data_IF_896987348574
#
_entry.id   IF_896987348574
#
_cell.length_a   1.000
_cell.length_b   1.000
_cell.length_c   1.000
_cell.angle_alpha   90.00
_cell.angle_beta   90.00
_cell.angle_gamma   90.00
#
_symmetry.space_group_name_H-M   'P 1'
#
loop_
_entity.id
_entity.type
_entity.pdbx_description
1 polymer ?
#
# COMPACT_ATOMS: atom_id res chain seq x y z
N UNK A 1 17.51 16.15 8.38
CA UNK A 1 16.70 14.58 9.17
C UNK A 1 17.99 14.10 9.61
N UNK A 2 18.09 13.78 10.05
CA UNK A 2 19.27 12.46 10.85
C UNK A 2 18.85 10.97 10.25
N UNK A 3 19.18 10.87 8.97
CA UNK A 3 19.18 9.46 8.35
C UNK A 3 19.53 7.98 9.46
N UNK A 4 18.49 7.55 9.30
CA UNK A 4 18.77 6.51 10.14
C UNK A 4 19.99 5.49 10.12
N UNK A 5 20.59 5.36 8.95
CA UNK A 5 22.46 5.05 8.86
C UNK A 5 23.09 5.84 8.54
N UNK A 6 22.97 6.82 8.88
CA UNK A 6 23.49 7.98 9.35
C UNK A 6 25.05 7.42 9.97
N UNK A 7 24.78 6.68 11.47
CA UNK A 7 25.32 6.03 12.01
C UNK A 7 26.72 7.08 12.50
N UNK A 8 28.28 6.78 12.11
CA UNK A 8 29.17 7.85 12.24
C UNK A 8 29.18 9.00 11.57
N UNK A 9 28.81 9.12 9.88
CA UNK A 9 29.30 9.84 9.45
C UNK A 9 28.20 10.71 9.54
N UNK A 10 29.19 12.37 9.70
CA UNK A 10 28.38 13.57 10.14
C UNK A 10 28.29 14.74 8.54
N UNK A 11 28.51 14.02 7.19
CA UNK A 11 28.46 14.90 5.78
C UNK A 11 26.97 14.82 5.51
N UNK A 12 26.89 15.88 4.60
CA UNK A 12 25.62 15.58 3.72
C UNK A 12 25.47 14.67 2.71
N UNK A 13 24.79 14.31 2.40
CA UNK A 13 24.60 13.31 1.37
C UNK A 13 24.38 13.92 -0.53
N UNK A 14 24.99 13.37 -1.15
CA UNK A 14 25.15 13.74 -2.56
C UNK A 14 23.50 13.93 -2.94
N UNK A 15 22.87 15.22 -3.22
CA UNK A 15 21.45 15.02 -3.60
C UNK A 15 21.12 13.87 -4.96
N UNK A 16 21.57 14.00 -5.68
CA UNK A 16 21.78 12.48 -6.74
C UNK A 16 21.56 11.23 -5.99
N UNK A 17 22.34 11.11 -5.06
CA UNK A 17 22.42 9.72 -3.90
C UNK A 17 20.97 9.67 -3.56
N UNK A 18 21.05 10.68 -2.93
CA UNK A 18 19.78 10.41 -1.97
C UNK A 18 18.29 10.68 -3.13
N UNK A 19 18.32 11.16 -4.12
CA UNK A 19 17.24 11.04 -5.13
C UNK A 19 17.42 9.51 -5.83
N UNK A 20 18.26 9.32 -5.76
CA UNK A 20 18.59 7.33 -6.43
C UNK A 20 18.26 6.02 -5.62
N UNK A 21 18.60 6.66 -4.66
CA UNK A 21 17.92 5.67 -3.42
C UNK A 21 16.75 5.94 -2.82
N UNK A 22 16.11 6.96 -3.28
CA UNK A 22 14.65 7.18 -2.65
C UNK A 22 13.84 6.27 -3.32
N UNK A 23 13.47 5.68 -2.88
CA UNK A 23 11.71 4.98 -2.80
C UNK A 23 10.24 5.56 -3.02
N UNK A 24 10.05 6.74 -2.28
CA UNK A 24 8.84 7.00 -1.87
C UNK A 24 7.94 7.33 -2.99
N UNK A 25 8.26 7.65 -4.05
CA UNK A 25 7.57 7.78 -5.15
C UNK A 25 6.83 6.63 -5.68
N UNK A 26 7.12 5.61 -5.66
CA UNK A 26 6.38 4.56 -5.33
C UNK A 26 5.71 3.30 -4.53
N UNK A 27 6.67 3.29 -3.22
CA UNK A 27 6.34 2.41 -1.95
C UNK A 27 5.40 3.09 -0.88
N UNK A 28 5.16 4.67 -1.24
CA UNK A 28 4.39 5.40 -0.77
C UNK A 28 2.60 5.22 -1.09
N UNK A 29 2.30 4.37 -1.77
CA UNK A 29 0.96 3.54 -2.00
C UNK A 29 0.96 2.60 -1.04
N UNK A 30 1.96 2.02 -0.63
CA UNK A 30 1.80 1.18 0.72
C UNK A 30 1.97 1.74 1.62
N UNK A 31 1.28 2.87 2.48
CA UNK A 31 0.79 3.52 3.92
C UNK A 31 0.47 2.56 4.37
N UNK A 32 -0.89 2.15 4.25
CA UNK A 32 -2.04 1.67 4.57
C UNK A 32 -1.29 -0.49 4.96
N UNK A 33 -0.62 -0.63 4.58
CA UNK A 33 0.24 -1.97 4.89
C UNK A 33 1.08 -1.84 5.60
N UNK A 34 1.99 -1.35 5.82
CA UNK A 34 2.98 -0.77 6.47
C UNK A 34 2.60 -0.31 7.86
N UNK A 35 1.44 0.72 7.93
CA UNK A 35 0.99 1.40 9.28
C UNK A 35 0.54 -0.26 9.97
N UNK A 36 -0.37 -1.25 9.17
CA UNK A 36 -0.76 -2.08 9.66
C UNK A 36 0.07 -3.45 10.28
N UNK A 37 1.04 -3.42 8.93
CA UNK A 37 1.96 -4.54 9.72
C UNK A 37 3.00 -4.05 10.76
N UNK A 38 3.13 -2.95 11.08
CA UNK A 38 3.66 -2.00 12.25
C UNK A 38 2.91 -1.81 13.37
N UNK A 39 1.59 -1.72 13.32
CA UNK A 39 0.35 -2.59 14.85
C UNK A 39 0.68 -3.25 14.90
N UNK A 40 0.47 -4.62 14.18
CA UNK A 40 0.84 -6.08 14.84
C UNK A 40 2.12 -6.19 14.89
N UNK A 41 3.41 -5.67 14.76
CA UNK A 41 4.35 -6.00 14.90
C UNK A 41 4.42 -4.99 16.67
N UNK A 42 4.02 -3.89 16.84
CA UNK A 42 4.09 -3.58 17.96
C UNK A 42 3.13 -4.29 19.20
N UNK A 43 1.99 -4.81 19.02
CA UNK A 43 1.17 -6.04 19.59
C UNK A 43 2.07 -7.04 19.80
N UNK A 44 3.36 -7.61 18.97
CA UNK A 44 3.85 -8.74 19.18
C UNK A 44 4.91 -8.55 20.23
N UNK A 45 5.41 -7.29 19.66
CA UNK A 45 6.79 -7.01 20.95
C UNK A 45 6.03 -6.90 22.30
N UNK A 46 5.03 -6.38 22.68
CA UNK A 46 4.03 -6.14 24.25
C UNK A 46 3.79 -7.65 24.17
N UNK A 47 3.20 -8.50 23.43
CA UNK A 47 2.35 -9.59 23.67
C UNK A 47 3.90 -10.57 24.43
N UNK A 48 5.26 -10.37 23.77
CA UNK A 48 6.35 -11.20 24.15
C UNK A 48 6.73 -10.27 25.08
N UNK A 49 6.44 -9.42 25.89
CA UNK A 49 7.23 -8.44 26.53
C UNK A 49 8.51 -7.86 26.75
N UNK A 50 8.73 -7.65 25.12
CA UNK A 50 9.89 -6.69 24.82
C UNK A 50 9.73 -5.81 25.11
N UNK A 51 8.76 -4.67 25.00
CA UNK A 51 8.51 -3.65 25.11
C UNK A 51 7.04 -3.45 25.40
N UNK A 52 7.30 -2.33 26.60
CA UNK A 52 5.46 -2.31 27.59
C UNK A 52 4.65 -2.38 27.21
N UNK A 53 3.42 -2.71 27.87
CA UNK A 53 1.87 -2.46 27.11
C UNK A 53 1.15 -1.01 26.99
N UNK A 54 2.07 -0.20 27.68
CA UNK A 54 1.49 1.23 27.90
C UNK A 54 2.55 1.41 26.13
N UNK A 55 3.73 1.28 25.77
CA UNK A 55 4.43 1.93 24.88
C UNK A 55 3.73 1.42 23.74
N UNK A 56 3.19 0.06 23.95
CA UNK A 56 2.67 -0.65 22.54
C UNK A 56 1.14 0.08 21.99
N UNK A 57 0.78 0.58 23.18
CA UNK A 57 -0.63 1.53 23.34
C UNK A 57 -0.48 2.59 22.67
N UNK A 58 0.36 3.54 23.11
CA UNK A 58 0.56 4.27 22.71
C UNK A 58 0.98 5.19 20.77
N UNK A 59 2.13 3.57 20.98
CA UNK A 59 2.46 3.12 19.57
C UNK A 59 0.60 2.86 18.10
N UNK A 60 0.50 1.87 18.82
CA UNK A 60 -0.65 1.33 18.00
C UNK A 60 -1.91 2.91 17.95
N UNK A 61 -2.25 3.34 18.78
CA UNK A 61 -3.16 4.77 18.92
C UNK A 61 -2.35 5.66 17.97
N UNK A 62 -0.90 5.82 17.51
CA UNK A 62 -0.15 6.48 17.33
C UNK A 62 0.02 6.54 15.98
N UNK A 63 -0.08 5.22 15.20
CA UNK A 63 -0.16 4.43 13.64
C UNK A 63 -1.82 5.02 13.44
N UNK A 64 -2.56 4.58 14.71
CA UNK A 64 -3.71 4.43 13.56
C UNK A 64 -4.29 6.16 13.51
N UNK A 65 -4.33 7.00 14.29
CA UNK A 65 -4.19 8.55 14.08
C UNK A 65 -3.57 8.85 12.34
N UNK A 66 -2.14 8.13 12.58
CA UNK A 66 -1.34 8.58 11.10
C UNK A 66 -2.16 8.05 9.94
N UNK A 67 -2.80 6.85 10.28
CA UNK A 67 -3.71 6.12 9.02
C UNK A 67 -4.70 7.36 8.78
N UNK A 68 -6.08 7.53 9.42
CA UNK A 68 -6.69 8.02 9.32
C UNK A 68 -6.60 10.08 9.08
N UNK A 69 -5.19 9.94 9.22
CA UNK A 69 -4.82 11.43 8.58
C UNK A 69 -4.92 11.17 7.23
N UNK A 70 -3.74 10.20 6.57
CA UNK A 70 -3.65 10.45 5.23
C UNK A 70 -5.00 9.52 4.47
N UNK A 71 -5.56 8.96 5.14
CA UNK A 71 -7.02 9.05 4.45
C UNK A 71 -7.74 9.95 3.96
N UNK A 72 -7.71 11.37 5.25
CA UNK A 72 -8.63 11.81 5.33
C UNK A 72 -8.30 13.17 4.73
N UNK A 73 -6.40 12.92 4.13
CA UNK A 73 -5.91 14.40 3.58
C UNK A 73 -5.42 15.05 4.79
N UNK A 74 -5.72 15.02 5.42
CA UNK A 74 -4.74 15.93 6.79
C UNK A 74 -3.75 16.00 6.94
N UNK A 75 -2.90 14.69 6.40
CA UNK A 75 -1.41 14.48 6.47
C UNK A 75 -1.16 14.31 5.16
N UNK A 76 0.27 14.40 4.15
CA UNK A 76 0.71 14.40 3.27
C UNK A 76 1.54 14.01 3.42
N UNK A 77 1.87 13.00 2.55
CA UNK A 77 3.39 12.30 2.65
C UNK A 77 4.36 13.00 2.03
N UNK A 78 5.42 13.13 2.73
CA UNK A 78 7.06 14.38 2.33
C UNK A 78 7.09 13.60 1.12
N UNK A 79 7.30 14.01 -0.09
CA UNK A 79 7.77 13.38 -1.14
C UNK A 79 9.27 13.47 -1.48
N UNK A 80 10.02 14.03 -0.35
CA UNK A 80 11.43 14.35 -0.23
C UNK A 80 11.81 13.41 0.78
N UNK A 81 10.74 12.33 1.31
CA UNK A 81 11.31 11.19 2.57
C UNK A 81 12.33 10.25 1.46
N UNK A 82 13.16 9.51 2.60
CA UNK A 82 14.06 8.16 1.60
C UNK A 82 12.95 6.97 1.52
N UNK A 83 11.82 6.95 2.16
CA UNK A 83 10.63 5.75 1.91
C UNK A 83 9.29 6.07 2.94
N UNK A 84 8.59 5.08 2.38
CA UNK A 84 7.19 5.52 3.56
C UNK A 84 7.57 5.05 4.45
N UNK A 85 8.24 3.98 4.59
CA UNK A 85 8.35 3.26 5.84
C UNK A 85 9.71 4.67 7.10
N UNK A 86 9.72 5.28 6.85
CA UNK A 86 10.59 6.26 7.29
C UNK A 86 10.00 7.81 7.67
N UNK A 87 8.94 7.84 6.70
CA UNK A 87 8.19 9.00 6.45
C UNK A 87 6.70 8.40 7.73
N UNK A 88 6.44 7.26 8.28
CA UNK A 88 5.43 6.85 9.00
C UNK A 88 6.23 6.79 10.60
N UNK A 89 7.47 5.74 10.18
CA UNK A 89 8.47 6.30 11.75
C UNK A 89 8.62 7.85 12.23
N UNK A 90 8.82 8.67 11.32
CA UNK A 90 9.28 9.98 11.59
C UNK A 90 8.13 10.92 12.34
N UNK A 91 7.08 10.39 11.63
CA UNK A 91 5.27 11.25 11.41
C UNK A 91 5.14 10.86 13.25
N UNK A 92 5.52 9.22 13.84
CA UNK A 92 4.51 8.95 14.64
C UNK A 92 5.92 8.82 16.05
N UNK A 93 7.46 9.02 15.94
CA UNK A 93 7.89 9.56 16.89
C UNK A 93 8.06 11.12 17.08
N UNK A 94 7.46 11.68 16.37
CA UNK A 94 7.43 13.58 16.32
C UNK A 94 6.00 13.17 17.15
N UNK A 95 4.67 12.68 17.46
CA UNK A 95 3.71 12.75 17.85
C UNK A 95 4.22 12.30 19.11
N UNK A 96 4.38 11.07 19.61
CA UNK A 96 4.57 10.61 20.71
C UNK A 96 5.89 10.25 21.34
N UNK A 97 7.11 10.78 20.90
CA UNK A 97 8.16 10.61 21.52
C UNK A 97 9.07 9.35 21.62
N UNK A 98 9.61 9.22 22.75
CA UNK A 98 10.64 8.37 22.88
C UNK A 98 9.89 6.94 22.62
N UNK A 99 8.19 6.94 22.96
CA UNK A 99 7.67 5.74 22.44
C UNK A 99 7.90 5.01 20.89
N UNK A 100 7.63 5.96 19.60
CA UNK A 100 7.63 5.75 18.44
C UNK A 100 9.16 4.72 18.25
N UNK A 101 10.21 5.58 19.06
CA UNK A 101 11.36 5.24 18.73
C UNK A 101 11.39 3.20 18.81
N UNK A 102 10.70 2.86 19.62
CA UNK A 102 11.04 1.14 20.23
C UNK A 102 10.15 0.53 18.91
N UNK A 103 8.89 1.20 18.07
CA UNK A 103 8.40 0.47 16.88
C UNK A 103 9.25 -0.92 15.89
N UNK A 104 10.95 0.12 15.84
CA UNK A 104 11.80 -0.66 14.87
C UNK A 104 12.59 -1.61 15.83
N UNK A 105 12.27 -2.20 17.00
CA UNK A 105 12.32 -2.69 17.68
C UNK A 105 12.96 -4.06 17.14
N UNK A 106 13.83 -5.01 17.19
CA UNK A 106 14.23 -6.18 16.55
C UNK A 106 13.55 -6.57 15.24
N UNK A 107 13.33 -5.64 14.29
CA UNK A 107 12.70 -5.37 12.87
C UNK A 107 13.90 -5.09 12.23
N UNK A 108 14.00 -5.54 10.74
CA UNK A 108 14.90 -5.15 9.26
C UNK A 108 14.05 -4.36 8.55
N UNK A 109 14.42 -3.15 7.56
CA UNK A 109 13.84 -2.85 6.58
C UNK A 109 13.24 -3.71 6.19
N UNK A 110 14.30 -4.65 5.63
CA UNK A 110 14.08 -5.95 4.09
C UNK A 110 12.79 -6.94 4.73
N UNK A 111 12.71 -7.18 5.91
CA UNK A 111 11.30 -7.75 6.47
C UNK A 111 10.39 -7.15 6.39
N UNK A 112 10.32 -5.83 6.89
CA UNK A 112 9.38 -4.80 6.69
C UNK A 112 8.75 -4.74 5.27
N UNK A 113 9.79 -3.94 4.37
CA UNK A 113 9.72 -4.52 2.77
C UNK A 113 9.00 -5.55 1.92
N UNK A 114 9.01 -6.46 3.00
CA UNK A 114 8.65 -7.77 2.09
C UNK A 114 7.32 -8.35 2.62
N UNK A 115 7.13 -7.55 3.68
CA UNK A 115 5.93 -7.91 4.61
C UNK A 115 4.37 -6.91 3.30
N UNK A 116 4.85 -5.88 3.53
CA UNK A 116 3.67 -4.77 2.63
C UNK A 116 4.00 -4.92 1.59
N UNK A 117 4.83 -5.15 0.48
CA UNK A 117 4.76 -5.43 -0.50
C UNK A 117 3.64 -6.94 -0.56
N UNK A 118 3.93 -7.90 0.22
CA UNK A 118 2.78 -8.78 -0.04
C UNK A 118 1.25 -8.58 0.32
N UNK A 119 1.14 -7.93 1.25
CA UNK A 119 -0.19 -7.34 1.59
C UNK A 119 -0.70 -6.65 0.52
N UNK A 120 -0.32 -5.42 -0.16
CA UNK A 120 -0.28 -4.55 -1.32
C UNK A 120 -0.63 -5.67 -2.57
N UNK A 121 0.21 -6.74 -2.75
CA UNK A 121 -0.59 -7.27 -4.11
C UNK A 121 -1.75 -8.26 -3.48
N UNK A 122 -1.89 -8.33 -2.60
CA UNK A 122 -2.96 -9.43 -1.85
C UNK A 122 -4.30 -8.36 -2.26
N UNK A 123 -4.06 -7.15 -1.67
CA UNK A 123 -5.16 -6.31 -1.68
C UNK A 123 -5.29 -5.79 -3.15
N UNK A 124 -4.41 -5.79 -4.01
CA UNK A 124 -4.67 -5.52 -5.36
C UNK A 124 -5.25 -6.39 -6.20
N UNK A 125 -5.28 -7.83 -5.90
CA UNK A 125 -5.43 -9.06 -6.53
C UNK A 125 -7.32 -9.17 -5.95
N UNK A 126 -7.39 -8.78 -4.55
CA UNK A 126 -8.58 -9.09 -4.37
C UNK A 126 -9.49 -7.97 -5.05
N UNK A 127 -8.86 -6.58 -5.35
CA UNK A 127 -9.54 -5.61 -6.42
C UNK A 127 -9.69 -5.59 -7.31
N UNK A 128 -8.73 -6.54 -8.42
CA UNK A 128 -8.74 -7.21 -9.86
C UNK A 128 -10.04 -7.76 -9.55
N UNK A 129 -10.08 -8.51 -8.82
CA UNK A 129 -11.09 -9.89 -8.72
C UNK A 129 -12.35 -9.94 -8.78
N UNK A 130 -12.66 -8.46 -7.68
CA UNK A 130 -14.34 -7.48 -7.59
C UNK A 130 -14.46 -6.83 -9.34
N UNK A 131 -13.43 -6.44 -9.86
CA UNK A 131 -13.50 -5.77 -11.23
C UNK A 131 -13.88 -6.59 -11.94
N UNK A 132 -13.42 -8.20 -11.93
CA UNK A 132 -13.56 -8.62 -13.37
C UNK A 132 -14.82 -9.20 -13.21
N UNK A 133 -15.49 -9.28 -11.82
CA UNK A 133 -17.17 -10.07 -11.18
C UNK A 133 -17.99 -9.26 -11.76
N UNK A 134 -17.90 -7.67 -11.72
CA UNK A 134 -18.27 -6.61 -12.14
C UNK A 134 -18.53 -6.93 -13.43
N UNK A 135 -17.31 -6.89 -14.27
CA UNK A 135 -17.04 -6.97 -15.90
C UNK A 135 -17.99 -7.68 -16.43
N UNK A 136 -17.68 -9.63 -15.97
CA UNK A 136 -18.70 -10.34 -15.90
C UNK A 136 -20.06 -10.11 -15.83
N UNK A 137 -20.44 -9.52 -14.87
CA UNK A 137 -21.65 -9.38 -14.16
C UNK A 137 -22.64 -8.19 -15.73
N UNK A 138 -21.87 -7.57 -15.76
CA UNK A 138 -22.22 -6.47 -16.69
C UNK A 138 -22.51 -7.39 -18.51
N UNK A 139 -21.56 -8.03 -19.01
CA UNK A 139 -21.68 -9.03 -19.86
C UNK A 139 -22.84 -9.83 -19.86
N UNK A 140 -23.07 -10.96 -18.90
CA UNK A 140 -23.99 -11.19 -18.82
C UNK A 140 -25.48 -10.61 -18.89
N UNK A 141 -25.56 -9.30 -18.06
CA UNK A 141 -26.61 -8.75 -18.13
C UNK A 141 -27.13 -7.95 -19.74
N UNK A 142 -25.92 -7.57 -19.95
CA UNK A 142 -26.33 -7.54 -21.97
C UNK A 142 -26.58 -8.96 -22.86
N UNK A 143 -26.07 -9.57 -22.51
CA UNK A 143 -26.41 -11.09 -23.31
C UNK A 143 -27.42 -11.31 -22.90
N UNK A 144 -27.70 -11.39 -21.69
CA UNK A 144 -29.47 -11.72 -21.39
C UNK A 144 -30.72 -11.00 -22.38
N UNK A 145 -30.18 -9.45 -22.60
CA UNK A 145 -31.03 -8.67 -22.91
C UNK A 145 -31.23 -8.84 -24.42
N UNK A 146 -30.06 -8.89 -25.12
CA UNK A 146 -29.94 -9.86 -26.80
C UNK A 146 -30.38 -11.04 -27.08
N UNK A 147 -30.91 -11.94 -26.20
CA UNK A 147 -30.87 -12.98 -26.47
C UNK A 147 -31.37 -13.74 -28.27
N UNK A 148 -32.21 -12.51 -28.38
CA UNK A 148 -33.25 -12.59 -29.58
C UNK A 148 -32.93 -11.77 -30.63
N UNK A 149 -31.57 -10.76 -30.25
CA UNK A 149 -31.15 -9.66 -31.51
C UNK A 149 -30.17 -10.47 -32.25
N UNK A 150 -30.61 -10.25 -33.59
CA UNK A 150 -30.03 -11.00 -35.15
C UNK A 150 -29.07 -9.44 -35.24
N UNK A 151 -27.81 -10.07 -35.35
CA UNK A 151 -26.48 -9.19 -36.03
C UNK A 151 -26.06 -9.41 -37.15
N UNK A 152 -25.76 -8.62 -38.38
CA UNK A 152 -25.19 -9.09 -39.27
C UNK A 152 -23.57 -9.11 -39.34
N UNK A 153 -23.37 -9.82 -39.71
CA UNK A 153 -21.39 -9.87 -39.52
C UNK A 153 -21.04 -9.27 -40.84
N UNK A 154 -19.99 -8.35 -40.93
CA UNK A 154 -19.55 -7.83 -42.21
C UNK A 154 -17.91 -8.52 -42.39
N UNK A 155 -17.38 -8.66 -43.29
CA UNK A 155 -15.76 -8.51 -43.32
C UNK A 155 -15.14 -8.11 -45.08
N UNK A 156 -14.49 -7.23 -44.43
CA UNK A 156 -14.04 -6.13 -45.56
C UNK A 156 -14.79 -5.43 -46.01
N UNK A 157 -15.48 -4.91 -45.28
CA UNK A 157 -17.05 -3.93 -45.88
C UNK A 157 -18.01 -5.21 -47.06
N UNK A 158 -17.94 -6.38 -46.91
CA UNK A 158 -18.56 -7.46 -47.80
C UNK A 158 -19.91 -8.18 -46.78
N UNK A 159 -20.86 -8.61 -47.05
CA UNK A 159 -22.06 -9.13 -45.74
C UNK A 159 -21.09 -10.80 -45.79
N UNK A 160 -20.84 -11.02 -44.76
CA UNK A 160 -20.36 -12.12 -44.48
C UNK A 160 -21.78 -13.47 -43.94
N UNK A 161 -21.38 -14.15 -42.88
CA UNK A 161 -22.36 -14.92 -42.47
C UNK A 161 -23.26 -13.86 -41.30
N UNK A 162 -24.34 -14.44 -40.67
CA UNK A 162 -24.91 -13.65 -39.48
C UNK A 162 -23.86 -14.60 -38.41
N UNK A 163 -23.49 -13.60 -37.62
CA UNK A 163 -22.86 -13.93 -36.25
C UNK A 163 -24.16 -14.54 -35.26
N UNK A 164 -24.03 -16.15 -35.07
CA UNK A 164 -25.08 -17.06 -34.10
C UNK A 164 -24.64 -16.13 -32.93
N UNK A 165 -25.96 -16.76 -32.06
CA UNK A 165 -25.91 -16.65 -30.56
C UNK A 165 -24.54 -16.41 -30.03
N UNK A 166 -23.57 -17.73 -30.07
CA UNK A 166 -22.61 -17.98 -28.85
C UNK A 166 -21.54 -18.80 -29.71
N UNK A 167 -20.75 -17.51 -30.42
CA UNK A 167 -19.08 -17.61 -30.12
C UNK A 167 -18.45 -16.74 -28.98
N UNK A 168 -19.14 -17.08 -28.49
CA UNK A 168 -18.69 -16.01 -26.61
C UNK A 168 -17.69 -17.52 -26.05
#
# INVERSE_FOLDING_TARGET
>A
MAKMWAGRTSGETDKLADDFNSSIRFDSRMYQQDIKGSMAHAAMLSAQKIISAEDAEKIIDGLQTILDDLQSGALVIDENAEDIHMFVEEVLTARIGDAGKKLHTARSRNDQVALDLRMYLRDETQEIETKIKELLAVILDLAGKHTETIMPGYTHLQRAQQIGRAHV
#
